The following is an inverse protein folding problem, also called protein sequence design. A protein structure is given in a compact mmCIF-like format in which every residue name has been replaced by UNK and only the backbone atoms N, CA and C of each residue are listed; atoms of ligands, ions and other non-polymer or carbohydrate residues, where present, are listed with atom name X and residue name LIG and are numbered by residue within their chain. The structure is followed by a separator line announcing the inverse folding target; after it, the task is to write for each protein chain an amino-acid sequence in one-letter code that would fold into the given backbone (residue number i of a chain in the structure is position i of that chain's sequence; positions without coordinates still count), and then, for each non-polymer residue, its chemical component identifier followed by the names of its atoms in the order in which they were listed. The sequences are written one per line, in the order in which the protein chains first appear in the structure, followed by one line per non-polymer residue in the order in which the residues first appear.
data_IF_867722893749
#
_entry.id   IF_867722893749
#
_cell.length_a   1.000
_cell.length_b   1.000
_cell.length_c   1.000
_cell.angle_alpha   90.00
_cell.angle_beta   90.00
_cell.angle_gamma   90.00
#
_symmetry.space_group_name_H-M   'P 1'
#
loop_
_entity.id
_entity.type
_entity.pdbx_description
1 polymer ?
#
# COMPACT_ATOMS: atom_id res chain seq x y z
N UNK A 1 15.34 19.01 1.57
CA UNK A 1 16.39 19.94 1.03
C UNK A 1 16.94 18.53 0.28
N UNK A 2 16.61 18.11 -0.85
CA UNK A 2 16.53 17.27 -2.20
C UNK A 2 18.01 17.72 -3.17
N UNK A 3 18.80 18.74 -3.15
CA UNK A 3 20.06 18.40 -3.73
C UNK A 3 21.17 18.85 -2.94
N UNK A 4 20.59 18.21 -1.75
CA UNK A 4 22.14 18.53 -0.38
C UNK A 4 23.33 17.93 -0.47
N UNK A 5 23.67 16.91 -1.77
CA UNK A 5 24.73 16.23 -2.36
C UNK A 5 25.56 17.28 -2.90
N UNK A 6 24.79 18.41 -3.64
CA UNK A 6 25.74 19.28 -4.19
C UNK A 6 26.42 20.32 -3.35
N UNK A 7 25.80 20.61 -2.16
CA UNK A 7 26.08 21.51 -1.14
C UNK A 7 26.92 20.93 -0.29
N UNK A 8 27.95 22.01 -0.05
CA UNK A 8 28.98 22.29 1.31
C UNK A 8 28.24 21.55 2.27
N UNK A 9 28.94 20.65 3.41
CA UNK A 9 28.75 20.73 4.71
C UNK A 9 28.27 21.62 5.29
N UNK A 10 28.89 23.19 5.15
CA UNK A 10 28.79 24.22 5.92
C UNK A 10 26.88 24.84 5.60
N UNK A 11 26.95 24.86 3.84
CA UNK A 11 25.62 25.30 3.43
C UNK A 11 24.37 24.36 3.91
N UNK A 12 24.68 23.18 4.08
CA UNK A 12 23.54 22.17 4.55
C UNK A 12 23.46 22.49 6.25
N UNK A 13 24.45 22.66 7.14
CA UNK A 13 24.33 23.35 8.53
C UNK A 13 23.54 24.41 8.51
N UNK A 14 23.85 25.34 7.54
CA UNK A 14 23.44 26.44 7.51
C UNK A 14 21.92 26.98 7.39
N UNK A 15 21.63 25.89 6.15
CA UNK A 15 19.87 25.69 5.50
C UNK A 15 19.03 25.01 6.96
N UNK A 16 19.74 24.20 7.78
CA UNK A 16 18.90 24.04 8.78
C UNK A 16 19.25 24.76 10.21
N UNK A 17 19.93 25.37 10.53
CA UNK A 17 20.17 26.29 11.21
C UNK A 17 20.68 25.04 12.51
N UNK A 18 21.13 24.24 12.53
CA UNK A 18 21.99 23.47 13.26
C UNK A 18 23.27 23.18 13.61
N UNK A 19 23.75 23.14 14.76
CA UNK A 19 25.44 22.74 15.23
C UNK A 19 25.55 21.25 15.14
N UNK A 20 26.83 21.14 14.87
CA UNK A 20 27.00 19.87 14.46
C UNK A 20 27.43 18.79 15.84
N UNK A 21 27.62 19.20 16.75
CA UNK A 21 27.87 18.99 18.16
C UNK A 21 27.03 19.32 18.90
N UNK A 22 26.43 20.04 18.97
CA UNK A 22 24.76 20.01 19.91
C UNK A 22 23.43 19.42 18.96
N UNK A 23 23.57 19.74 17.78
CA UNK A 23 22.27 18.97 17.04
C UNK A 23 21.14 19.99 17.33
N UNK A 24 19.79 19.82 17.01
CA UNK A 24 18.73 20.26 17.24
C UNK A 24 18.35 20.77 18.78
N UNK A 25 17.59 21.64 18.92
CA UNK A 25 16.63 22.11 20.27
C UNK A 25 15.21 21.60 19.84
N UNK A 26 15.04 21.08 21.52
CA UNK A 26 13.60 20.91 21.98
C UNK A 26 12.38 21.19 20.64
N UNK A 27 13.10 22.66 21.11
CA UNK A 27 12.03 23.91 20.11
C UNK A 27 11.78 23.59 18.75
N UNK A 28 13.10 23.33 17.99
CA UNK A 28 13.26 23.19 16.52
C UNK A 28 12.57 21.89 16.18
N UNK A 29 13.04 20.73 17.26
CA UNK A 29 12.53 19.57 16.68
C UNK A 29 10.81 19.33 16.38
N UNK A 30 10.21 19.88 17.61
CA UNK A 30 8.76 20.15 17.57
C UNK A 30 8.73 20.63 16.04
N UNK A 31 9.02 21.71 16.29
CA UNK A 31 8.77 22.70 15.09
C UNK A 31 8.69 22.14 13.60
N UNK A 32 9.95 21.36 13.58
CA UNK A 32 10.05 20.17 12.31
C UNK A 32 9.25 19.27 12.26
N UNK A 33 9.15 18.19 13.49
CA UNK A 33 7.78 17.35 13.20
C UNK A 33 5.96 17.66 13.06
N UNK A 34 6.34 19.22 13.54
CA UNK A 34 4.99 19.71 13.21
C UNK A 34 4.96 20.01 11.30
N UNK A 35 6.17 21.04 10.66
CA UNK A 35 6.67 20.66 9.48
C UNK A 35 6.77 19.76 8.38
N UNK A 36 7.10 18.38 8.89
CA UNK A 36 7.73 17.54 7.86
C UNK A 36 7.35 16.12 7.81
N UNK A 37 5.77 16.06 9.50
CA UNK A 37 5.60 15.17 9.69
C UNK A 37 6.43 13.36 10.24
N UNK A 38 6.04 12.64 10.72
CA UNK A 38 6.72 11.75 11.10
C UNK A 38 7.74 11.15 10.58
N UNK A 39 8.98 10.66 11.13
CA UNK A 39 9.91 9.70 10.01
C UNK A 39 9.52 7.92 9.80
N UNK A 40 8.30 7.73 9.06
CA UNK A 40 7.47 6.76 8.58
C UNK A 40 7.19 6.63 7.31
N UNK A 41 7.33 5.42 6.71
CA UNK A 41 6.31 5.55 5.36
C UNK A 41 4.92 5.10 5.68
N UNK A 42 4.19 6.11 5.08
CA UNK A 42 2.99 6.30 5.80
C UNK A 42 1.75 4.85 5.47
N UNK A 43 1.24 4.21 6.74
CA UNK A 43 0.61 2.80 6.08
C UNK A 43 -0.71 3.22 5.47
N UNK A 44 -0.44 2.52 4.55
CA UNK A 44 -1.79 2.36 3.46
C UNK A 44 -2.85 1.38 4.26
N UNK A 45 -4.06 2.11 4.60
CA UNK A 45 -5.20 1.38 5.02
C UNK A 45 -5.32 0.34 4.29
N UNK A 46 -5.04 -0.56 4.12
CA UNK A 46 -5.58 -2.11 3.31
C UNK A 46 -7.14 -1.98 3.85
N UNK A 47 -7.72 -2.15 2.66
CA UNK A 47 -8.77 -2.28 2.28
C UNK A 47 -9.40 -3.13 3.74
N UNK A 48 -10.48 -2.82 4.42
CA UNK A 48 -11.09 -3.17 5.15
C UNK A 48 -11.66 -4.70 4.94
N UNK A 49 -11.60 -6.11 5.66
CA UNK A 49 -12.10 -7.50 5.26
C UNK A 49 -13.55 -7.36 4.75
N UNK A 50 -14.33 -6.89 5.41
CA UNK A 50 -15.88 -5.83 5.05
C UNK A 50 -15.78 -5.30 3.23
N UNK A 51 -15.09 -4.63 3.32
CA UNK A 51 -14.74 -4.04 1.80
C UNK A 51 -14.37 -4.84 0.99
N UNK A 52 -13.60 -5.75 1.27
CA UNK A 52 -12.64 -6.59 0.58
C UNK A 52 -14.38 -7.41 0.17
N UNK A 53 -14.81 -7.84 1.17
CA UNK A 53 -16.10 -9.07 0.89
C UNK A 53 -16.84 -8.17 -0.31
N UNK A 54 -17.26 -6.92 -0.08
CA UNK A 54 -18.39 -6.22 -0.30
C UNK A 54 -18.28 -6.29 -2.11
N UNK A 55 -16.66 -5.85 -2.44
CA UNK A 55 -16.04 -5.52 -3.72
C UNK A 55 -16.22 -6.81 -4.68
N UNK A 56 -16.56 -7.57 -3.49
CA UNK A 56 -16.78 -9.57 -4.39
C UNK A 56 -18.04 -9.19 -4.84
N UNK A 57 -18.95 -8.48 -4.60
CA UNK A 57 -20.29 -8.71 -4.45
C UNK A 57 -20.66 -7.95 -5.59
N UNK A 58 -20.25 -6.85 -6.21
CA UNK A 58 -19.94 -5.62 -6.86
C UNK A 58 -19.78 -6.39 -8.24
N UNK A 59 -19.42 -7.42 -8.71
CA UNK A 59 -19.20 -7.77 -9.79
C UNK A 59 -21.12 -8.04 -10.20
N UNK A 60 -21.04 -7.81 -11.73
CA UNK A 60 -22.45 -7.68 -12.34
C UNK A 60 -23.10 -9.77 -12.40
N UNK A 61 -22.27 -10.34 -12.80
CA UNK A 61 -22.49 -12.00 -12.47
C UNK A 61 -22.84 -12.12 -11.21
N UNK A 62 -22.43 -11.44 -10.24
CA UNK A 62 -22.56 -12.45 -9.02
C UNK A 62 -24.21 -11.43 -8.21
N UNK A 63 -24.12 -9.86 -8.71
CA UNK A 63 -25.08 -9.89 -8.52
C UNK A 63 -26.48 -10.28 -9.23
N UNK A 64 -26.19 -11.10 -10.19
CA UNK A 64 -27.66 -11.91 -11.25
C UNK A 64 -27.43 -13.18 -10.12
N UNK A 65 -26.37 -13.79 -9.78
CA UNK A 65 -26.54 -15.21 -8.71
C UNK A 65 -26.83 -14.96 -7.72
N UNK A 66 -26.63 -13.87 -6.97
CA UNK A 66 -27.34 -12.95 -5.89
C UNK A 66 -28.96 -12.94 -5.83
N UNK A 67 -29.30 -12.42 -6.88
CA UNK A 67 -30.95 -11.92 -7.52
C UNK A 67 -31.30 -13.04 -7.68
N UNK A 68 -30.77 -14.29 -8.60
CA UNK A 68 -31.34 -15.83 -8.63
C UNK A 68 -31.85 -16.38 -7.09
N UNK A 69 -30.61 -16.15 -6.44
CA UNK A 69 -30.24 -16.94 -4.77
C UNK A 69 -31.84 -16.18 -3.97
N UNK A 70 -32.21 -15.01 -4.56
CA UNK A 70 -32.71 -14.14 -3.86
C UNK A 70 -34.57 -14.98 -3.74
N UNK A 71 -34.78 -14.76 -5.50
CA UNK A 71 -35.36 -15.20 -6.29
C UNK A 71 -36.21 -16.97 -5.57
N UNK A 72 -35.31 -17.84 -5.54
CA UNK A 72 -35.06 -18.66 -5.43
C UNK A 72 -35.58 -19.40 -3.89
N UNK A 73 -35.13 -18.78 -3.07
CA UNK A 73 -35.39 -18.35 -1.60
C UNK A 73 -37.01 -17.94 -1.35
N UNK A 74 -37.19 -16.99 -2.31
CA UNK A 74 -38.91 -16.48 -1.96
C UNK A 74 -39.42 -17.09 -2.80
N UNK A 75 -39.47 -18.16 -3.39
CA UNK A 75 -40.35 -18.92 -4.09
C UNK A 75 -40.42 -20.14 -3.15
N UNK A 76 -39.03 -20.64 -2.44
CA UNK A 76 -39.41 -21.78 -1.41
C UNK A 76 -40.10 -21.44 -0.27
N UNK A 77 -40.41 -20.17 0.02
CA UNK A 77 -41.08 -19.73 1.49
C UNK A 77 -42.73 -20.09 0.69
N UNK A 78 -42.95 -19.94 -0.31
CA UNK A 78 -44.78 -19.84 -1.02
C UNK A 78 -44.60 -21.13 -1.20
N UNK A 79 -43.90 -22.17 -1.51
CA UNK A 79 -44.23 -23.60 -1.75
C UNK A 79 -44.99 -23.99 -0.66
N UNK A 80 -46.27 -24.77 -0.87
CA UNK A 80 -46.76 -25.42 0.19
C UNK A 80 -46.83 -26.89 -0.26
N UNK A 81 -45.89 -27.47 -0.36
CA UNK A 81 -45.60 -28.72 -0.41
C UNK A 81 -44.58 -29.26 0.75
N UNK A 82 -44.95 -30.97 1.16
CA UNK A 82 -44.59 -31.58 2.23
C UNK A 82 -43.27 -31.88 2.81
N UNK A 83 -42.42 -31.45 1.63
CA UNK A 83 -40.88 -31.44 1.44
C UNK A 83 -40.18 -30.30 1.64
N UNK A 84 -40.59 -29.85 2.92
CA UNK A 84 -40.02 -27.85 3.04
C UNK A 84 -38.42 -27.84 2.93
N UNK A 85 -37.95 -29.28 3.42
CA UNK A 85 -36.12 -29.43 3.21
C UNK A 85 -35.63 -29.48 2.42
N UNK A 86 -36.50 -29.87 0.59
CA UNK A 86 -35.42 -30.03 -0.35
C UNK A 86 -35.96 -28.65 -0.72
N UNK A 87 -36.96 -27.62 -0.82
CA UNK A 87 -36.95 -26.63 -1.21
C UNK A 87 -35.57 -25.42 -0.83
N UNK A 88 -35.27 -25.36 0.15
CA UNK A 88 -34.08 -24.49 0.71
C UNK A 88 -32.79 -24.84 -0.07
N UNK A 89 -32.94 -26.29 -0.59
CA UNK A 89 -31.39 -26.77 -1.29
C UNK A 89 -31.01 -25.96 -2.38
N UNK A 90 -31.33 -25.41 -2.88
CA UNK A 90 -31.37 -24.40 -4.25
C UNK A 90 -30.89 -23.13 -3.53
N UNK A 91 -31.60 -22.87 -2.90
CA UNK A 91 -30.66 -21.24 -2.42
C UNK A 91 -29.48 -20.93 -1.76
N UNK A 92 -29.51 -22.41 -0.08
CA UNK A 92 -28.64 -22.57 -0.35
C UNK A 92 -27.65 -22.58 -0.70
N UNK A 93 -27.34 -23.47 -1.85
CA UNK A 93 -26.05 -24.14 -2.50
C UNK A 93 -25.95 -22.90 -3.17
N UNK A 94 -26.66 -21.59 -3.80
CA UNK A 94 -25.88 -20.85 -4.82
C UNK A 94 -25.28 -20.43 -3.57
N UNK A 95 -26.01 -19.63 -2.29
CA UNK A 95 -25.00 -18.85 -1.37
C UNK A 95 -24.32 -19.25 -1.19
N UNK A 96 -23.98 -20.78 -1.09
CA UNK A 96 -22.68 -21.71 -0.34
C UNK A 96 -21.66 -20.99 -1.37
N UNK A 97 -22.23 -21.72 -2.83
CA UNK A 97 -20.71 -20.66 -3.72
C UNK A 97 -20.63 -19.69 -3.80
N UNK A 98 -21.60 -18.41 -3.59
CA UNK A 98 -20.87 -16.92 -3.69
C UNK A 98 -20.43 -17.05 -2.15
N UNK A 99 -20.28 -17.32 -0.75
CA UNK A 99 -19.55 -17.50 0.24
C UNK A 99 -18.18 -17.97 -0.39
N UNK A 100 -18.33 -19.24 -1.21
CA UNK A 100 -17.03 -19.89 -1.02
C UNK A 100 -15.61 -18.93 -2.18
N UNK A 101 -16.61 -18.14 -3.26
CA UNK A 101 -16.09 -17.51 -4.16
C UNK A 101 -15.56 -16.34 -3.74
N UNK A 102 -16.34 -15.55 -2.56
CA UNK A 102 -15.70 -14.03 -1.72
C UNK A 102 -14.45 -14.75 -0.92
N UNK A 103 -14.65 -15.57 0.05
CA UNK A 103 -13.68 -16.08 0.44
C UNK A 103 -12.19 -16.59 -0.28
N UNK A 104 -12.39 -16.95 -1.37
CA UNK A 104 -11.52 -17.51 -2.29
C UNK A 104 -11.18 -15.93 -2.81
N UNK A 105 -11.73 -14.84 -3.86
CA UNK A 105 -11.55 -13.76 -3.38
C UNK A 105 -10.44 -12.83 -2.54
N UNK A 106 -10.84 -13.09 -1.10
CA UNK A 106 -10.64 -12.07 0.03
C UNK A 106 -9.05 -12.35 0.12
N UNK A 107 -8.84 -14.16 0.36
CA UNK A 107 -7.47 -14.58 0.46
C UNK A 107 -6.42 -13.96 -0.64
N UNK A 108 -6.69 -14.27 -1.96
CA UNK A 108 -5.75 -13.86 -2.91
C UNK A 108 -5.46 -12.78 -2.99
N UNK A 109 -6.50 -11.66 -2.80
CA UNK A 109 -5.85 -10.01 -2.86
C UNK A 109 -5.18 -9.61 -1.43
N UNK A 110 -5.47 -10.57 -0.32
CA UNK A 110 -4.54 -10.17 1.01
C UNK A 110 -2.98 -10.72 0.52
N UNK A 111 -2.89 -11.68 -0.39
CA UNK A 111 -1.41 -12.25 -0.37
C UNK A 111 -0.43 -11.06 -1.55
N UNK A 112 -1.39 -10.54 -2.13
CA UNK A 112 -0.88 -9.63 -3.33
C UNK A 112 -0.36 -8.38 -1.89
N UNK A 113 -1.38 -7.84 -1.53
CA UNK A 113 -0.88 -6.49 -0.32
C UNK A 113 0.13 -6.71 0.73
N UNK A 114 0.41 -8.29 0.93
CA UNK A 114 1.76 -8.36 1.92
C UNK A 114 2.96 -7.94 1.44
N UNK A 115 3.47 -8.04 -0.05
CA UNK A 115 4.76 -7.61 -0.62
C UNK A 115 5.00 -6.25 -0.19
N UNK A 116 3.98 -5.19 -0.40
CA UNK A 116 4.14 -3.89 0.51
C UNK A 116 4.43 -3.67 1.51
N UNK A 117 3.94 -4.62 2.47
CA UNK A 117 4.27 -4.64 4.11
C UNK A 117 6.12 -4.83 4.19
N UNK A 118 6.65 -6.02 3.36
CA UNK A 118 7.88 -6.05 3.68
C UNK A 118 8.63 -5.09 3.78
N UNK A 119 8.03 -4.02 2.47
CA UNK A 119 9.32 -3.06 2.70
C UNK A 119 9.07 -2.10 4.06
N UNK A 120 8.55 -2.13 4.91
CA UNK A 120 8.57 -1.81 6.19
C UNK A 120 9.30 -2.16 6.95
N UNK A 121 9.58 -3.64 7.15
CA UNK A 121 10.76 -4.20 7.66
C UNK A 121 12.36 -3.55 7.17
N UNK A 122 12.43 -3.08 6.53
CA UNK A 122 13.26 -2.36 5.93
C UNK A 122 13.51 -0.83 6.83
N UNK A 123 12.53 -0.46 7.44
CA UNK A 123 12.64 0.68 8.65
C UNK A 123 13.40 0.25 9.84
N UNK A 124 14.32 0.79 10.41
CA UNK A 124 14.77 0.74 11.39
C UNK A 124 14.14 1.26 12.79
N UNK A 125 13.57 0.26 13.70
CA UNK A 125 12.76 1.15 14.96
C UNK A 125 13.31 1.83 15.88
N UNK A 126 14.58 2.07 15.52
CA UNK A 126 15.66 3.26 16.82
C UNK A 126 16.62 4.05 15.60
N UNK A 127 16.96 5.13 16.14
CA UNK A 127 18.41 5.90 15.44
C UNK A 127 18.89 6.34 16.50
N UNK A 128 20.52 6.51 16.19
CA UNK A 128 21.38 7.08 17.34
C UNK A 128 20.71 8.92 16.68
N UNK A 129 21.13 9.70 17.75
CA UNK A 129 21.19 11.07 17.46
C UNK A 129 21.40 11.57 18.62
N UNK A 130 22.14 13.31 17.72
CA UNK A 130 22.97 14.03 18.71
C UNK A 130 21.64 15.49 18.76
N UNK A 131 21.58 15.56 19.85
CA UNK A 131 20.11 17.02 20.16
C UNK A 131 20.55 17.77 21.29
N UNK A 132 20.47 19.03 21.50
CA UNK A 132 20.45 19.87 22.56
C UNK A 132 19.94 19.61 23.80
N UNK A 133 19.05 18.52 23.89
CA UNK A 133 18.41 17.99 25.48
C UNK A 133 19.18 17.76 26.42
N UNK A 134 19.92 16.87 25.62
CA UNK A 134 21.48 16.02 26.39
C UNK A 134 22.55 15.68 25.83
N UNK A 135 22.94 15.94 26.70
CA UNK A 135 24.79 16.03 26.17
C UNK A 135 25.10 14.20 25.58
N UNK A 136 25.81 14.19 24.25
CA UNK A 136 25.99 13.10 23.74
C UNK A 136 24.93 12.21 22.80
N UNK A 137 25.68 10.94 22.52
CA UNK A 137 24.27 10.42 21.63
C UNK A 137 23.25 9.63 22.46
N UNK A 138 22.12 9.91 21.97
CA UNK A 138 20.84 9.21 22.52
C UNK A 138 20.00 8.41 21.32
N UNK A 139 19.77 7.46 22.06
CA UNK A 139 18.37 6.68 21.47
C UNK A 139 17.12 6.72 21.34
N UNK A 140 16.51 7.24 19.90
CA UNK A 140 15.33 7.88 19.66
C UNK A 140 14.69 6.68 18.43
N UNK A 141 13.67 6.56 18.70
CA UNK A 141 12.98 6.03 17.75
C UNK A 141 13.00 6.52 16.53
N UNK A 142 13.12 5.65 15.18
CA UNK A 142 13.46 6.20 13.95
C UNK A 142 12.30 7.17 13.79
N UNK A 143 11.06 6.77 13.49
CA UNK A 143 9.84 7.88 12.94
C UNK A 143 9.99 9.38 13.80
N UNK A 144 10.83 9.31 15.07
CA UNK A 144 10.56 10.66 15.82
C UNK A 144 11.93 11.17 15.31
N UNK A 145 12.83 11.41 14.50
CA UNK A 145 13.91 11.68 13.30
C UNK A 145 13.28 12.86 12.67
N UNK A 146 14.01 14.00 12.51
CA UNK A 146 13.05 15.23 12.04
C UNK A 146 14.41 15.07 10.62
N UNK A 147 14.26 16.17 9.73
CA UNK A 147 15.23 16.45 8.83
C UNK A 147 15.67 18.22 9.66
N UNK A 148 17.15 17.73 9.72
CA UNK A 148 17.88 18.39 10.27
C UNK A 148 18.40 17.94 11.52
N UNK A 149 18.00 17.08 11.72
CA UNK A 149 18.73 15.77 13.09
C UNK A 149 19.91 15.80 12.92
N UNK A 150 20.82 15.84 13.93
CA UNK A 150 22.35 15.16 13.80
C UNK A 150 22.66 13.60 13.52
N UNK A 151 22.77 13.10 12.89
CA UNK A 151 22.18 11.52 13.42
C UNK A 151 23.79 11.14 13.18
N UNK A 152 24.37 10.22 14.18
CA UNK A 152 25.46 9.01 14.38
C UNK A 152 25.02 7.60 13.66
N UNK A 153 26.21 7.14 12.60
CA UNK A 153 25.94 5.49 12.57
C UNK A 153 27.07 5.20 12.88
N UNK A 154 27.32 3.79 13.04
CA UNK A 154 28.39 2.96 13.25
C UNK A 154 28.26 1.65 12.32
N UNK A 155 28.99 1.08 12.25
CA UNK A 155 29.11 -0.28 12.04
C UNK A 155 28.07 -1.42 12.14
N UNK A 156 26.85 -1.95 10.96
CA UNK A 156 25.64 -2.84 11.57
C UNK A 156 24.25 -2.08 12.04
N UNK A 157 24.89 -0.25 12.12
CA UNK A 157 23.29 0.27 11.64
C UNK A 157 22.52 0.32 10.75
N UNK A 158 20.98 0.18 10.42
CA UNK A 158 20.58 0.41 9.06
C UNK A 158 20.37 2.06 9.90
N UNK A 159 20.71 2.39 8.29
CA UNK A 159 20.21 3.93 7.80
C UNK A 159 18.21 4.11 8.33
N UNK A 160 18.80 5.17 9.28
CA UNK A 160 17.24 5.69 9.71
C UNK A 160 16.34 6.64 8.61
N UNK A 161 17.14 7.42 7.44
CA UNK A 161 16.58 8.90 6.79
C UNK A 161 17.40 8.91 5.98
N UNK A 162 17.50 9.76 4.90
CA UNK A 162 18.23 10.38 3.81
C UNK A 162 19.25 11.41 4.68
N UNK A 163 21.02 11.22 4.85
CA UNK A 163 21.64 11.86 5.79
C UNK A 163 23.13 12.28 4.88
N UNK A 164 23.06 13.98 4.60
CA UNK A 164 24.04 14.14 4.05
C UNK A 164 25.24 13.92 5.22
N UNK A 165 26.34 13.28 5.13
CA UNK A 165 27.41 13.16 5.42
C UNK A 165 28.35 14.55 6.29
N UNK A 166 28.25 14.56 7.49
CA UNK A 166 28.94 15.92 8.08
C UNK A 166 30.69 15.19 8.30
N UNK A 167 31.06 14.30 8.64
CA UNK A 167 32.13 13.83 9.44
C UNK A 167 32.17 12.24 9.49
N UNK A 168 33.28 12.28 9.09
CA UNK A 168 34.10 10.70 9.20
C UNK A 168 34.79 10.49 10.01
N UNK A 169 34.74 9.41 11.19
CA UNK A 169 35.22 8.55 12.33
C UNK A 169 36.61 8.08 12.23
N UNK A 170 36.27 7.23 11.74
CA UNK A 170 37.08 6.05 10.97
C UNK A 170 37.74 6.02 9.68
N UNK A 171 38.78 5.39 9.44
CA UNK A 171 39.45 5.89 8.49
C UNK A 171 38.64 5.81 6.59
N UNK A 172 37.87 4.82 7.04
CA UNK A 172 36.71 4.58 5.75
C UNK A 172 35.40 4.49 6.29
N UNK A 173 34.68 5.12 5.76
CA UNK A 173 33.03 4.50 5.95
C UNK A 173 32.78 3.42 4.75
N UNK A 174 32.03 2.74 4.60
CA UNK A 174 31.36 1.65 3.48
C UNK A 174 29.96 1.63 4.07
N UNK A 175 29.51 1.83 3.00
CA UNK A 175 27.92 1.46 3.02
C UNK A 175 27.14 0.09 1.95
N UNK A 176 26.56 -0.43 2.32
CA UNK A 176 25.96 -1.30 1.55
C UNK A 176 24.56 -0.76 1.18
N UNK A 177 24.35 -0.93 -0.04
CA UNK A 177 23.54 0.27 -0.76
C UNK A 177 22.79 -0.91 -1.90
N UNK A 178 22.87 -2.24 -1.45
CA UNK A 178 22.20 -3.04 -2.38
C UNK A 178 20.43 -2.99 -2.52
N UNK A 179 20.23 -2.47 -1.96
CA UNK A 179 18.66 -2.37 -1.48
C UNK A 179 18.13 -1.37 -3.01
N UNK A 180 18.74 -0.20 -3.15
CA UNK A 180 18.61 1.01 -3.78
C UNK A 180 19.41 0.62 -5.47
N UNK A 181 20.51 -0.07 -5.36
CA UNK A 181 21.35 -0.29 -6.76
C UNK A 181 21.13 -1.41 -7.17
N UNK A 182 20.75 -2.35 -6.49
CA UNK A 182 20.99 -4.24 -6.52
C UNK A 182 22.64 -4.51 -6.40
N UNK A 183 23.12 -3.52 -6.39
CA UNK A 183 24.64 -4.69 -5.91
C UNK A 183 25.25 -4.49 -4.83
N UNK A 184 26.03 -5.95 -4.91
CA UNK A 184 26.56 -6.18 -3.23
C UNK A 184 27.26 -5.59 -2.98
N UNK A 185 28.03 -4.98 -3.69
CA UNK A 185 29.38 -4.54 -3.13
C UNK A 185 29.39 -3.03 -2.27
N UNK A 186 29.82 -3.37 -1.16
CA UNK A 186 29.60 -2.22 -0.41
C UNK A 186 30.72 -0.95 -0.95
N UNK A 187 29.97 0.20 -0.99
CA UNK A 187 30.16 1.62 -1.48
C UNK A 187 31.38 2.44 -0.65
N UNK A 188 31.81 2.89 -0.93
CA UNK A 188 33.13 3.98 0.52
C UNK A 188 32.31 5.38 -0.36
N UNK A 189 32.10 6.20 1.20
CA UNK A 189 31.40 7.43 0.90
C UNK A 189 32.55 8.65 1.60
N UNK A 190 32.28 9.44 1.18
CA UNK A 190 32.81 10.59 1.21
C UNK A 190 31.90 12.27 1.39
N UNK A 191 32.64 13.21 2.17
CA UNK A 191 32.25 14.15 2.73
C UNK A 191 31.52 15.32 1.79
N UNK A 192 33.02 15.59 0.75
CA UNK A 192 33.39 16.21 -0.35
C UNK A 192 31.51 16.46 -1.25
N UNK A 193 31.04 17.69 -1.53
CA UNK A 193 30.61 18.02 -2.72
C UNK A 193 30.25 17.51 -3.59
N UNK A 194 29.34 17.12 -4.47
CA UNK A 194 29.33 16.61 -5.48
C UNK A 194 28.53 17.71 -6.13
N UNK A 195 29.43 17.96 -8.00
CA UNK A 195 29.03 19.09 -8.77
C UNK A 195 27.55 18.75 -9.07
N UNK A 196 27.64 17.81 -9.52
CA UNK A 196 26.37 17.17 -10.55
C UNK A 196 24.88 17.28 -9.85
N UNK A 197 24.18 18.26 -10.20
CA UNK A 197 22.40 18.38 -9.73
C UNK A 197 21.96 16.84 -9.92
N UNK A 198 22.19 16.70 -11.03
CA UNK A 198 21.45 15.20 -11.68
C UNK A 198 21.83 14.04 -11.58
N UNK A 199 23.22 13.76 -10.40
CA UNK A 199 23.87 13.01 -10.31
C UNK A 199 22.63 11.54 -9.74
N UNK A 200 22.87 10.78 -10.27
CA UNK A 200 22.31 9.51 -10.03
C UNK A 200 22.60 9.24 -8.23
N UNK A 201 21.57 8.09 -7.62
CA UNK A 201 21.96 7.71 -6.11
C UNK A 201 23.28 6.99 -6.05
N UNK A 202 24.13 6.57 -7.01
CA UNK A 202 24.97 5.53 -7.15
C UNK A 202 26.58 6.36 -6.77
N UNK A 203 25.94 7.48 -7.69
CA UNK A 203 27.52 8.97 -7.50
C UNK A 203 27.63 9.44 -6.05
N UNK A 204 25.70 9.56 -5.71
CA UNK A 204 25.71 10.88 -4.73
C UNK A 204 27.03 9.90 -3.26
N UNK A 205 27.46 9.90 -3.28
CA UNK A 205 28.80 9.20 -2.31
C UNK A 205 28.81 9.99 -1.00
N UNK A 206 28.57 11.05 -0.73
CA UNK A 206 27.97 11.72 0.34
C UNK A 206 26.97 11.93 1.35
N UNK A 207 25.77 11.07 0.33
CA UNK A 207 24.51 10.82 0.96
C UNK A 207 24.71 9.42 1.84
N UNK A 208 23.97 8.81 2.70
CA UNK A 208 23.61 7.97 3.42
C UNK A 208 21.99 7.98 2.90
N UNK A 209 21.78 6.55 2.31
CA UNK A 209 20.04 6.80 2.31
C UNK A 209 18.97 5.25 3.05
N UNK A 210 18.14 5.90 3.30
CA UNK A 210 17.57 5.47 4.58
C UNK A 210 16.64 3.84 3.98
N UNK A 211 17.23 3.13 4.85
CA UNK A 211 17.03 1.64 4.73
C UNK A 211 18.52 0.72 4.77
N UNK A 212 19.65 1.53 3.79
CA UNK A 212 20.79 0.87 3.46
C UNK A 212 21.81 0.91 4.90
N UNK A 213 22.65 0.00 4.92
CA UNK A 213 23.56 -0.75 6.00
C UNK A 213 24.72 -0.43 5.96
N UNK A 214 24.99 0.07 7.25
CA UNK A 214 26.60 0.41 7.48
C UNK A 214 28.00 -0.67 7.60
N UNK A 215 28.23 -1.05 6.25
CA UNK A 215 29.57 -2.38 6.34
C UNK A 215 30.58 -2.22 7.03
N UNK A 216 31.04 -0.66 7.28
CA UNK A 216 31.94 -0.86 7.67
C UNK A 216 32.15 0.79 8.07
N UNK A 217 33.13 1.50 9.16
CA UNK A 217 33.26 3.02 9.92
C UNK A 217 32.20 2.98 10.65
N UNK A 218 32.56 4.75 10.66
CA UNK A 218 31.63 5.52 11.78
C UNK A 218 31.45 6.61 11.53
N UNK A 219 30.22 7.68 10.96
CA UNK A 219 29.82 8.85 10.81
C UNK A 219 28.59 9.73 11.38
N UNK A 220 29.28 11.03 11.15
CA UNK A 220 28.03 11.39 11.45
C UNK A 220 27.60 12.11 10.60
N UNK A 221 26.15 12.78 10.56
CA UNK A 221 25.83 13.35 9.44
C UNK A 221 24.29 14.44 9.83
N UNK A 222 23.97 15.21 8.91
CA UNK A 222 22.24 15.58 8.99
C UNK A 222 21.24 15.14 8.15
N UNK A 223 20.31 15.12 8.74
CA UNK A 223 18.88 14.28 8.20
C UNK A 223 18.61 15.46 7.11
N UNK A 224 18.53 15.20 5.96
CA UNK A 224 17.99 15.77 3.98
C UNK A 224 16.61 15.66 3.96
N UNK A 225 16.09 14.53 4.80
CA UNK A 225 14.57 13.65 3.97
C UNK A 225 14.74 12.62 5.01
N UNK A 226 12.97 12.70 4.74
CA UNK A 226 12.18 11.92 6.10
C UNK A 226 11.15 10.96 5.39
N UNK A 227 10.82 10.12 6.23
CA UNK A 227 9.66 9.42 5.16
C UNK A 227 9.69 9.15 3.50
N UNK A 228 8.61 9.62 3.08
CA UNK A 228 8.11 10.14 1.42
C UNK A 228 9.12 10.90 0.89
N UNK A 229 10.06 11.86 1.96
CA UNK A 229 10.97 12.68 1.07
C UNK A 229 12.35 11.85 0.84
N UNK A 230 12.33 10.63 1.09
CA UNK A 230 13.70 10.01 1.02
C UNK A 230 13.39 8.56 -0.36
N UNK A 231 14.73 8.49 -0.68
CA UNK A 231 14.99 7.58 -2.07
C UNK A 231 13.79 6.77 -1.85
N UNK A 232 13.97 6.35 -0.84
CA UNK A 232 13.06 4.63 -0.62
C UNK A 232 11.71 4.89 -0.69
N UNK A 233 11.41 5.96 -0.09
CA UNK A 233 9.94 6.83 0.31
C UNK A 233 9.48 7.31 -1.27
N UNK A 234 10.59 7.77 -2.04
CA UNK A 234 10.02 8.00 -3.49
C UNK A 234 9.59 6.65 -4.54
N UNK A 235 10.32 5.70 -4.18
CA UNK A 235 9.94 4.62 -4.71
C UNK A 235 9.01 4.04 -4.45
N UNK A 236 8.90 4.11 -2.86
CA UNK A 236 7.37 3.51 -2.68
C UNK A 236 5.77 4.26 -2.88
N UNK A 237 6.84 5.63 -3.19
CA UNK A 237 5.31 6.47 -3.84
C UNK A 237 4.99 6.33 -5.21
N UNK A 238 6.05 5.91 -5.67
CA UNK A 238 6.08 6.01 -7.54
C UNK A 238 5.26 4.29 -7.73
N UNK A 239 5.86 3.43 -6.86
CA UNK A 239 4.99 2.12 -6.41
C UNK A 239 3.25 1.76 -6.32
N UNK A 240 2.78 3.14 -5.45
CA UNK A 240 1.62 3.13 -4.91
C UNK A 240 0.76 4.05 -5.70
N UNK A 241 1.67 5.22 -6.58
CA UNK A 241 0.49 5.77 -7.72
C UNK A 241 0.65 5.22 -8.69
N UNK A 242 1.43 3.26 -9.13
CA UNK A 242 0.96 2.54 -10.03
C UNK A 242 -0.33 1.56 -9.47
N UNK A 243 -0.98 2.34 -10.56
CA UNK A 243 -2.92 1.35 -10.51
C UNK A 243 -2.72 0.10 -10.76
N UNK A 244 -3.15 -0.26 -10.13
CA UNK A 244 -3.23 -2.16 -10.17
C UNK A 244 -4.02 -2.25 -11.52
N UNK A 245 -3.25 -2.69 -12.64
CA UNK A 245 -3.51 -2.93 -13.66
C UNK A 245 -4.23 -4.17 -13.38
N UNK A 246 -5.45 -4.17 -14.05
CA UNK A 246 -6.01 -5.69 -14.09
C UNK A 246 -5.30 -6.63 -15.07
N UNK A 247 -5.24 -7.71 -14.81
CA UNK A 247 -4.50 -9.03 -16.17
C UNK A 247 -5.49 -8.66 -16.94
N UNK A 248 -4.64 -8.81 -18.26
CA UNK A 248 -5.16 -9.30 -19.27
C UNK A 248 -6.61 -10.24 -19.24
N UNK A 249 -6.02 -11.57 -18.88
CA UNK A 249 -6.97 -12.43 -18.38
C UNK A 249 -8.43 -11.84 -17.62
N UNK A 250 -8.22 -11.14 -16.58
CA UNK A 250 -8.80 -10.48 -15.90
C UNK A 250 -10.14 -9.75 -16.43
N UNK A 251 -9.71 -8.91 -17.18
CA UNK A 251 -10.01 -7.61 -18.32
C UNK A 251 -11.01 -8.51 -19.37
N UNK A 252 -10.50 -9.41 -19.60
CA UNK A 252 -11.38 -10.56 -20.68
C UNK A 252 -12.48 -11.42 -19.64
N UNK A 253 -12.16 -11.98 -18.83
CA UNK A 253 -13.52 -11.99 -17.58
C UNK A 253 -14.44 -11.20 -17.72
N UNK A 254 -14.13 -9.69 -17.05
CA UNK A 254 -14.74 -8.93 -16.60
C UNK A 254 -16.10 -8.73 -17.74
N UNK A 255 -14.78 -8.54 -19.25
CA UNK A 255 -15.79 -8.41 -20.30
C UNK A 255 -16.83 -9.61 -20.75
N UNK A 256 -16.42 -10.44 -20.32
CA UNK A 256 -17.18 -11.90 -20.48
C UNK A 256 -18.08 -11.80 -19.70
N UNK A 257 -17.95 -11.53 -18.63
CA UNK A 257 -19.25 -11.27 -17.68
C UNK A 257 -19.97 -10.47 -18.15
N UNK A 258 -19.93 -9.13 -18.23
CA UNK A 258 -20.84 -8.00 -19.12
C UNK A 258 -21.52 -8.61 -20.11
N UNK A 259 -21.06 -9.69 -20.80
CA UNK A 259 -21.79 -9.66 -22.36
C UNK A 259 -22.83 -10.97 -21.88
N UNK A 260 -22.17 -11.99 -20.82
CA UNK A 260 -23.49 -13.10 -20.53
C UNK A 260 -24.03 -12.23 -19.94
N UNK A 261 -24.23 -11.05 -19.18
CA UNK A 261 -25.32 -10.55 -18.13
C UNK A 261 -25.95 -9.83 -19.42
N UNK A 262 -25.44 -9.21 -20.23
CA UNK A 262 -26.30 -8.80 -21.22
C UNK A 262 -27.48 -9.84 -21.85
N UNK A 263 -27.04 -10.73 -22.36
CA UNK A 263 -27.65 -12.16 -22.77
C UNK A 263 -28.61 -12.45 -22.21
N UNK A 264 -28.41 -12.77 -20.92
CA UNK A 264 -29.37 -13.10 -19.62
C UNK A 264 -30.44 -12.14 -19.92
N UNK A 265 -30.63 -11.28 -19.61
CA UNK A 265 -30.90 -9.87 -19.21
C UNK A 265 -31.90 -10.39 -20.73
N UNK A 266 -31.60 -9.91 -21.68
CA UNK A 266 -32.33 -10.01 -23.26
C UNK A 266 -33.16 -11.48 -23.16
N UNK A 267 -32.42 -12.82 -22.98
CA UNK A 267 -33.41 -13.77 -22.56
C UNK A 267 -34.80 -13.79 -21.94
N UNK A 268 -34.88 -13.31 -20.42
CA UNK A 268 -35.06 -12.93 -19.56
C UNK A 268 -36.60 -12.21 -20.17
N UNK A 269 -36.28 -11.00 -20.71
CA UNK A 269 -37.22 -9.97 -21.71
C UNK A 269 -38.19 -10.91 -22.90
N UNK A 270 -37.33 -11.36 -23.81
CA UNK A 270 -37.61 -12.30 -24.23
C UNK A 270 -38.74 -13.32 -24.16
N UNK A 271 -38.35 -14.36 -23.35
CA UNK A 271 -39.11 -15.16 -22.36
C UNK A 271 -40.15 -14.35 -21.73
N UNK A 272 -40.51 -13.53 -21.29
CA UNK A 272 -41.39 -12.99 -20.70
C UNK A 272 -42.61 -12.23 -21.98
N UNK A 273 -41.83 -11.75 -22.48
CA UNK A 273 -42.65 -11.10 -24.08
C UNK A 273 -43.30 -12.38 -25.05
N UNK A 274 -42.63 -13.54 -24.62
CA UNK A 274 -43.16 -14.47 -25.62
C UNK A 274 -44.35 -15.14 -24.51
N UNK A 275 -44.32 -15.37 -23.55
CA UNK A 275 -45.36 -15.83 -22.12
C UNK A 275 -46.41 -14.65 -21.86
N UNK A 276 -46.28 -13.42 -22.00
CA UNK A 276 -47.22 -12.48 -22.48
C UNK A 276 -48.78 -12.78 -22.57
N UNK A 277 -48.90 -13.09 -23.71
CA UNK A 277 -49.80 -14.02 -24.52
C UNK A 277 -50.70 -14.84 -23.65
N UNK A 278 -50.19 -15.62 -22.79
CA UNK A 278 -50.34 -16.58 -22.02
C UNK A 278 -51.31 -15.88 -20.30
N UNK A 279 -50.58 -14.82 -19.99
CA UNK A 279 -51.49 -14.47 -19.31
C UNK A 279 -52.58 -13.76 -19.04
N UNK A 280 -53.61 -13.60 -20.35
CA UNK A 280 -55.05 -13.70 -20.59
C UNK A 280 -55.33 -15.03 -20.86
N UNK A 281 -54.96 -15.71 -20.44
CA UNK A 281 -55.85 -17.56 -20.74
C UNK A 281 -56.73 -17.82 -19.58
N UNK A 282 -58.07 -18.10 -19.94
CA UNK A 282 -59.39 -17.97 -19.19
C UNK A 282 -58.42 -19.03 -18.10
N UNK A 283 -57.73 -20.01 -18.31
CA UNK A 283 -57.72 -21.12 -17.29
C UNK A 283 -57.15 -20.53 -15.26
N UNK A 284 -56.92 -19.41 -15.68
CA UNK A 284 -55.68 -18.93 -14.98
C UNK A 284 -57.10 -17.85 -13.66
N UNK A 285 -58.44 -17.98 -13.79
CA UNK A 285 -59.33 -17.21 -13.18
C UNK A 285 -59.30 -15.50 -13.24
N UNK A 286 -58.86 -14.80 -14.61
CA UNK A 286 -58.91 -13.65 -14.66
C UNK A 286 -57.80 -12.87 -14.05
N UNK A 287 -57.01 -13.00 -13.51
CA UNK A 287 -56.22 -12.59 -12.09
C UNK A 287 -54.74 -12.48 -13.23
N UNK A 288 -53.96 -11.62 -13.71
CA UNK A 288 -53.12 -11.40 -14.24
C UNK A 288 -51.68 -11.17 -13.43
N UNK A 289 -52.12 -11.28 -12.26
CA UNK A 289 -51.00 -11.76 -11.42
C UNK A 289 -50.71 -12.84 -11.07
N UNK A 290 -52.52 -13.91 -11.27
CA UNK A 290 -52.38 -15.69 -11.51
C UNK A 290 -51.47 -15.93 -12.60
N UNK A 291 -51.79 -15.63 -13.91
CA UNK A 291 -51.47 -16.09 -15.07
C UNK A 291 -49.55 -15.35 -15.02
N UNK A 292 -48.99 -14.40 -14.63
CA UNK A 292 -47.69 -13.88 -14.29
C UNK A 292 -47.18 -14.68 -13.37
N UNK A 293 -47.27 -15.79 -12.45
CA UNK A 293 -46.80 -16.01 -11.70
C UNK A 293 -46.32 -17.96 -11.71
N UNK A 294 -47.55 -18.35 -12.82
CA UNK A 294 -47.47 -19.67 -13.25
C UNK A 294 -47.06 -19.71 -14.94
#
# INVERSE_FOLDING_TARGET
MEDAHCKSVDEVLNYFGVDPERGLTPDQIKRNQEKYGPNELPTEEGKSIWQLVLEQFDDLLVKILLLAAIISFVLALFEEHDDQITAFVEPFVILLILIANAIVGVWQERNAESAIEALKEYEPEMGKVVRGDKAGVQKVRAKEIVPGDIVEVSVGDKIPADIRLIKIFSTTLRIDQSILTGESVSVIKHTDAIPDPRAVNQDKKNILFSGTNVAAGKARGVVMGTGLNTAIGKIRTEMSETEEIKTPLQQKLDEFGEQLSKVISVICVAVWAINIGHFNDPAHGGSWIKGAVY
#
